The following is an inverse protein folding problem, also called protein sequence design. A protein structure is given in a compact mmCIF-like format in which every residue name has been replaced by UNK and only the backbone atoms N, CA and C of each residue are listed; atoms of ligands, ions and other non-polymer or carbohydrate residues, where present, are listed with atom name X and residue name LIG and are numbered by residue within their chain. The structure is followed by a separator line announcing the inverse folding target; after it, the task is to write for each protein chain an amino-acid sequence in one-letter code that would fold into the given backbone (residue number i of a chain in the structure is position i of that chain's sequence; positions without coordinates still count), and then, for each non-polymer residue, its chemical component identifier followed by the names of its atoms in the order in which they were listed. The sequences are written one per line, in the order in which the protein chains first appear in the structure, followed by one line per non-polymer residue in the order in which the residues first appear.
data_IF_532139749917
#
_entry.id   IF_532139749917
#
_cell.length_a   1.000
_cell.length_b   1.000
_cell.length_c   1.000
_cell.angle_alpha   90.00
_cell.angle_beta   90.00
_cell.angle_gamma   90.00
#
_symmetry.space_group_name_H-M   'P 1'
#
loop_
_entity.id
_entity.type
_entity.pdbx_description
1 polymer ?
#
# COMPACT_ATOMS: atom_id res chain seq x y z
N UNK A 1 -17.33 19.32 -22.39
CA UNK A 1 -16.91 19.15 -21.23
C UNK A 1 -15.54 17.96 -21.44
N UNK A 2 -14.25 18.36 -20.94
CA UNK A 2 -13.11 18.38 -20.86
C UNK A 2 -13.05 16.39 -20.28
N UNK A 3 -12.19 15.81 -20.92
CA UNK A 3 -12.30 14.65 -20.46
C UNK A 3 -11.68 14.57 -18.81
N UNK A 4 -10.75 15.14 -18.68
CA UNK A 4 -10.15 15.52 -17.46
C UNK A 4 -11.84 15.80 -16.36
N UNK A 5 -12.46 16.72 -16.32
CA UNK A 5 -13.66 17.18 -15.93
C UNK A 5 -14.86 15.90 -15.85
N UNK A 6 -14.62 15.00 -17.17
CA UNK A 6 -14.99 13.90 -16.60
C UNK A 6 -14.94 13.55 -15.78
N UNK A 7 -13.90 12.73 -15.88
CA UNK A 7 -13.23 12.42 -14.61
C UNK A 7 -13.58 12.18 -13.37
N UNK A 8 -13.21 13.79 -13.08
CA UNK A 8 -13.38 14.45 -11.93
C UNK A 8 -14.55 14.80 -11.59
N UNK A 9 -15.67 14.62 -12.49
CA UNK A 9 -17.28 14.68 -11.67
C UNK A 9 -17.76 13.47 -11.97
N UNK A 10 -17.27 12.26 -12.52
CA UNK A 10 -17.58 10.95 -12.51
C UNK A 10 -16.74 10.43 -10.72
N UNK A 11 -15.89 11.03 -10.47
CA UNK A 11 -15.32 11.07 -9.29
C UNK A 11 -15.89 11.27 -8.31
N UNK A 12 -16.51 12.10 -8.33
CA UNK A 12 -17.82 12.94 -7.63
C UNK A 12 -19.44 12.47 -7.68
N UNK A 13 -19.41 12.18 -8.66
CA UNK A 13 -20.90 11.13 -9.15
C UNK A 13 -20.75 10.44 -8.74
N UNK A 14 -20.22 9.21 -8.39
CA UNK A 14 -20.11 8.07 -7.86
C UNK A 14 -20.84 8.48 -5.61
N UNK A 15 -20.22 9.50 -5.54
CA UNK A 15 -20.55 9.57 -4.21
C UNK A 15 -21.75 10.71 -3.84
N UNK A 16 -22.38 11.10 -4.73
CA UNK A 16 -23.07 12.03 -4.45
C UNK A 16 -24.82 11.67 -4.98
N UNK A 17 -25.12 10.43 -5.60
CA UNK A 17 -26.08 9.97 -5.92
C UNK A 17 -26.77 9.15 -4.34
N UNK A 18 -27.88 9.31 -3.51
CA UNK A 18 -28.33 8.29 -3.01
C UNK A 18 -29.59 7.51 -3.93
N UNK A 19 -29.21 6.76 -4.66
CA UNK A 19 -30.69 5.98 -4.64
C UNK A 19 -31.35 5.03 -3.42
N UNK A 20 -32.32 5.36 -3.37
CA UNK A 20 -32.81 4.40 -2.14
C UNK A 20 -32.20 2.55 -2.71
N UNK A 21 -31.58 2.03 -2.32
CA UNK A 21 -31.46 0.70 -2.68
C UNK A 21 -32.00 -0.33 -1.42
N UNK A 22 -33.39 -0.45 -1.92
CA UNK A 22 -34.24 -1.68 -1.06
C UNK A 22 -32.82 -3.18 -0.40
N UNK A 23 -32.53 -3.82 0.39
CA UNK A 23 -31.77 -4.93 0.34
C UNK A 23 -32.05 -5.78 -0.02
N UNK A 24 -30.93 -6.20 -1.06
CA UNK A 24 -31.45 -7.79 -1.71
C UNK A 24 -30.66 -8.89 -0.76
N UNK A 25 -31.14 -9.96 -0.43
CA UNK A 25 -30.61 -10.96 0.71
C UNK A 25 -29.85 -11.49 -0.50
N UNK A 26 -28.21 -11.13 -0.48
CA UNK A 26 -27.30 -12.32 -0.29
C UNK A 26 -25.85 -12.05 -0.01
N UNK A 27 -25.72 -13.05 1.21
CA UNK A 27 -24.57 -13.48 2.17
C UNK A 27 -24.23 -12.15 2.95
N UNK A 28 -24.72 -12.35 4.33
CA UNK A 28 -24.57 -11.51 5.70
C UNK A 28 -22.87 -11.14 5.64
N UNK A 29 -22.01 -12.37 5.18
CA UNK A 29 -20.86 -12.33 5.79
C UNK A 29 -20.08 -11.25 4.86
N UNK A 30 -20.54 -10.95 3.27
CA UNK A 30 -19.87 -9.76 2.69
C UNK A 30 -19.62 -8.64 3.42
N UNK A 31 -20.88 -8.29 3.61
CA UNK A 31 -21.34 -6.90 3.85
C UNK A 31 -20.58 -6.36 5.09
N UNK A 32 -20.38 -7.23 6.24
CA UNK A 32 -19.85 -7.16 7.47
C UNK A 32 -18.65 -7.33 7.23
N UNK A 33 -17.90 -8.38 6.50
CA UNK A 33 -16.47 -8.23 6.47
C UNK A 33 -15.82 -6.47 5.67
N UNK A 34 -16.85 -5.93 4.55
CA UNK A 34 -16.82 -4.55 4.26
C UNK A 34 -16.80 -3.54 5.25
N UNK A 35 -17.64 -3.66 6.33
CA UNK A 35 -17.24 -2.79 7.47
C UNK A 35 -16.71 -2.60 8.43
N UNK A 36 -16.15 -3.91 8.72
CA UNK A 36 -15.03 -4.25 10.12
C UNK A 36 -13.26 -3.55 10.03
N UNK A 37 -12.72 -2.95 10.72
CA UNK A 37 -11.84 -2.28 10.69
C UNK A 37 -10.91 -3.71 10.15
N UNK A 38 -9.45 -3.42 9.96
CA UNK A 38 -8.45 -4.60 9.73
C UNK A 38 -8.42 -5.51 10.69
N UNK A 39 -8.01 -5.14 12.09
CA UNK A 39 -8.09 -5.77 13.10
C UNK A 39 -9.33 -6.86 13.35
N UNK A 40 -10.41 -6.29 13.31
CA UNK A 40 -11.52 -6.92 13.50
C UNK A 40 -11.97 -8.12 12.13
N UNK A 41 -11.68 -7.54 11.24
CA UNK A 41 -11.66 -8.72 9.97
C UNK A 41 -10.78 -9.65 10.35
N UNK A 42 -9.59 -9.71 10.63
CA UNK A 42 -8.48 -10.52 11.03
C UNK A 42 -8.96 -11.70 12.01
N UNK A 43 -9.52 -10.81 13.29
CA UNK A 43 -9.85 -11.57 14.01
C UNK A 43 -11.56 -12.57 13.81
N UNK A 44 -12.55 -12.00 12.94
CA UNK A 44 -13.57 -12.95 12.10
C UNK A 44 -12.63 -14.05 11.60
N UNK A 45 -11.87 -14.24 10.78
CA UNK A 45 -11.42 -15.01 10.04
C UNK A 45 -10.60 -15.93 10.92
N UNK A 46 -11.16 -15.61 11.87
CA UNK A 46 -10.18 -16.68 12.88
C UNK A 46 -8.61 -17.19 13.78
N UNK A 47 -7.80 -15.53 13.34
CA UNK A 47 -6.96 -15.37 13.87
C UNK A 47 -6.19 -14.70 14.87
N UNK A 48 -5.44 -14.60 15.88
CA UNK A 48 -5.33 -13.91 16.99
C UNK A 48 -4.34 -12.91 16.19
N UNK A 49 -5.13 -11.68 16.83
CA UNK A 49 -4.52 -10.27 16.53
C UNK A 49 -4.11 -9.16 17.37
N UNK A 50 -2.81 -8.69 17.63
CA UNK A 50 -2.79 -7.47 19.02
C UNK A 50 -2.66 -6.39 17.79
N UNK A 51 -2.80 -4.90 18.03
CA UNK A 51 -3.04 -3.97 17.74
C UNK A 51 -1.94 -3.34 18.73
N UNK A 52 -0.86 -2.30 18.14
CA UNK A 52 -0.47 -1.12 18.48
C UNK A 52 -0.15 -0.42 17.92
N UNK A 53 0.05 0.58 18.59
CA UNK A 53 -0.01 1.90 18.81
C UNK A 53 1.25 2.71 18.55
N UNK A 54 2.13 2.81 17.68
CA UNK A 54 3.16 3.32 17.37
C UNK A 54 3.75 5.15 16.85
N UNK A 55 4.62 5.43 17.52
CA UNK A 55 4.29 7.18 17.48
C UNK A 55 5.97 7.11 16.59
N UNK A 56 5.76 8.38 15.94
CA UNK A 56 6.86 8.23 14.64
C UNK A 56 7.39 9.96 15.62
N UNK A 57 9.02 10.11 15.04
CA UNK A 57 9.71 11.48 15.24
C UNK A 57 9.34 12.83 14.98
N UNK A 58 8.15 12.26 13.71
CA UNK A 58 7.35 13.73 13.90
C UNK A 58 5.85 13.70 14.66
N UNK A 59 5.53 12.62 14.95
CA UNK A 59 4.67 13.13 15.76
C UNK A 59 3.19 11.98 15.33
N UNK A 60 3.48 11.76 14.49
CA UNK A 60 2.14 10.31 13.65
C UNK A 60 1.71 9.42 14.82
N UNK A 61 0.84 9.16 15.00
CA UNK A 61 0.51 7.84 15.87
C UNK A 61 -0.09 6.68 14.68
N UNK A 62 0.42 5.68 14.33
CA UNK A 62 0.24 4.64 13.52
C UNK A 62 -0.35 3.71 14.36
N UNK A 63 -1.59 3.08 13.86
CA UNK A 63 -2.15 1.78 14.24
C UNK A 63 -1.24 0.57 13.28
N UNK A 64 -1.05 -0.47 13.99
CA UNK A 64 -0.11 -1.76 13.56
C UNK A 64 -0.59 -2.89 14.00
N UNK A 65 -1.13 -3.39 12.75
CA UNK A 65 -1.75 -4.65 12.98
C UNK A 65 -0.44 -5.95 12.98
N UNK A 66 -0.73 -6.65 13.89
CA UNK A 66 0.35 -8.21 14.15
C UNK A 66 -0.89 -9.59 14.41
N UNK A 67 -0.56 -10.08 13.01
CA UNK A 67 -1.01 -11.83 13.23
C UNK A 67 0.30 -12.85 13.78
N UNK A 68 -0.31 -13.18 15.04
CA UNK A 68 0.52 -14.40 15.54
C UNK A 68 0.70 -15.44 14.88
N UNK A 69 2.00 -15.90 14.83
CA UNK A 69 2.06 -17.19 13.56
C UNK A 69 1.28 -18.04 14.36
N UNK A 70 0.36 -18.89 13.44
CA UNK A 70 -0.22 -20.22 13.67
C UNK A 70 1.07 -21.29 13.80
N UNK A 71 0.40 -21.43 15.54
CA UNK A 71 1.65 -23.19 15.84
C UNK A 71 1.67 -23.79 15.00
N UNK A 72 2.76 -24.59 14.35
CA UNK A 72 3.04 -25.43 13.57
C UNK A 72 2.39 -26.64 14.40
N UNK A 73 2.11 -27.61 14.13
CA UNK A 73 1.28 -28.96 14.15
C UNK A 73 2.59 -29.92 14.37
N UNK A 74 3.58 -29.36 13.61
CA UNK A 74 4.63 -30.73 13.40
C UNK A 74 5.39 -29.90 14.34
N UNK A 75 5.45 -29.23 15.93
CA UNK A 75 6.46 -29.19 16.88
C UNK A 75 7.88 -28.02 16.51
N UNK A 76 7.70 -27.87 14.90
CA UNK A 76 9.16 -26.96 14.53
C UNK A 76 9.22 -25.71 15.53
N UNK A 77 10.21 -25.80 16.33
CA UNK A 77 10.82 -24.31 17.33
C UNK A 77 11.15 -23.53 16.34
N UNK A 78 11.38 -23.35 15.33
CA UNK A 78 12.20 -22.78 14.17
C UNK A 78 11.70 -20.92 14.30
N UNK A 79 12.02 -20.02 14.87
CA UNK A 79 11.19 -18.47 14.76
C UNK A 79 11.39 -17.88 13.67
N UNK A 80 10.50 -17.94 12.86
CA UNK A 80 10.64 -17.29 11.66
C UNK A 80 10.52 -15.36 11.99
N UNK A 81 11.96 -15.10 10.60
CA UNK A 81 11.77 -13.39 10.72
C UNK A 81 10.77 -13.15 10.90
N UNK A 82 10.24 -11.88 11.58
CA UNK A 82 9.07 -10.90 11.57
C UNK A 82 8.83 -10.47 10.14
N UNK A 83 7.72 -10.00 9.56
CA UNK A 83 7.40 -9.59 8.16
C UNK A 83 6.30 -8.42 8.71
N UNK A 84 7.17 -7.42 7.59
CA UNK A 84 6.27 -5.93 7.89
C UNK A 84 5.51 -6.06 6.47
N UNK A 85 4.06 -5.86 6.25
CA UNK A 85 3.44 -5.90 5.06
C UNK A 85 2.99 -4.21 4.83
N UNK A 86 3.51 -3.35 4.07
CA UNK A 86 3.64 -2.33 3.69
C UNK A 86 2.51 -1.87 2.64
N UNK A 87 1.21 -1.22 2.73
CA UNK A 87 0.39 -1.18 1.90
C UNK A 87 0.43 -0.14 0.64
N UNK A 88 -0.06 -0.42 -0.45
CA UNK A 88 -0.12 0.63 -1.19
C UNK A 88 -0.88 2.24 -0.88
N UNK A 89 -1.03 3.31 -2.19
CA UNK A 89 -1.92 4.03 -1.99
C UNK A 89 -3.28 4.47 -2.10
N UNK A 90 -3.92 4.83 -1.02
CA UNK A 90 -5.30 4.88 -1.02
C UNK A 90 -5.77 3.75 0.00
N UNK A 91 -4.55 2.57 0.37
CA UNK A 91 -4.82 1.11 0.90
C UNK A 91 -4.68 1.63 2.57
N UNK A 92 -4.94 0.37 3.27
CA UNK A 92 -4.80 0.22 4.83
C UNK A 92 -4.73 -1.18 4.78
N UNK A 93 -3.92 -1.62 6.11
CA UNK A 93 -3.82 -3.12 6.65
C UNK A 93 -4.59 -4.33 5.98
N UNK A 94 -6.04 -3.97 5.65
CA UNK A 94 -6.95 -4.88 5.08
C UNK A 94 -6.49 -5.45 3.69
N UNK A 95 -5.70 -4.71 3.02
CA UNK A 95 -5.63 -5.14 1.60
C UNK A 95 -5.00 -6.45 1.72
N UNK A 96 -4.22 -6.49 2.76
CA UNK A 96 -3.12 -7.97 2.67
C UNK A 96 -3.97 -9.35 2.89
N UNK A 97 -5.28 -9.03 3.35
CA UNK A 97 -6.55 -10.02 4.33
C UNK A 97 -7.95 -9.59 3.86
N UNK A 98 -7.89 -8.70 2.16
CA UNK A 98 -9.21 -9.08 1.95
C UNK A 98 -10.32 -10.40 1.20
N UNK A 99 -9.34 -11.26 0.95
CA UNK A 99 -10.04 -12.40 0.73
C UNK A 99 -9.77 -13.25 1.26
N UNK A 100 -10.32 -14.43 1.04
CA UNK A 100 -10.39 -15.48 1.85
C UNK A 100 -8.72 -16.09 2.81
N UNK A 101 -8.80 -16.96 3.91
CA UNK A 101 -7.64 -17.46 4.31
C UNK A 101 -6.71 -17.58 3.17
N UNK A 102 -6.63 -18.77 2.29
CA UNK A 102 -6.44 -19.11 1.58
C UNK A 102 -6.04 -18.42 0.53
N UNK A 103 -6.36 -17.33 -0.28
CA UNK A 103 -5.99 -16.34 -1.07
C UNK A 103 -5.14 -14.98 -0.80
N UNK A 104 -5.22 -14.82 0.57
CA UNK A 104 -4.54 -13.13 1.33
C UNK A 104 -3.30 -13.55 1.70
N UNK A 105 -2.13 -12.91 1.62
CA UNK A 105 -1.21 -12.84 1.12
C UNK A 105 -0.53 -12.84 3.05
N UNK A 106 -1.48 -12.28 3.93
CA UNK A 106 -0.97 -11.87 4.78
C UNK A 106 -1.57 -13.20 5.59
N UNK A 107 -2.83 -13.56 5.54
CA UNK A 107 -2.90 -14.97 6.07
C UNK A 107 -1.97 -15.87 5.64
N UNK A 108 -1.79 -16.24 4.44
CA UNK A 108 -1.03 -17.60 4.41
C UNK A 108 0.61 -17.37 4.70
N UNK A 109 0.90 -16.05 4.69
CA UNK A 109 2.36 -16.01 5.54
C UNK A 109 2.38 -16.62 7.76
N UNK A 110 1.26 -16.14 7.86
CA UNK A 110 0.90 -16.80 9.28
C UNK A 110 0.60 -17.88 9.30
N UNK A 111 0.06 -18.59 8.79
CA UNK A 111 -0.82 -20.32 8.25
C UNK A 111 1.24 -20.44 7.97
N UNK A 112 1.63 -19.76 7.26
CA UNK A 112 3.35 -20.44 7.22
C UNK A 112 3.99 -20.24 8.39
N UNK A 113 3.38 -19.93 9.50
CA UNK A 113 4.51 -19.39 10.73
C UNK A 113 4.99 -18.53 10.57
N UNK A 114 4.80 -17.21 9.88
CA UNK A 114 5.51 -15.64 10.27
C UNK A 114 4.91 -15.27 11.06
N UNK A 115 5.67 -14.51 11.65
CA UNK A 115 5.06 -13.17 12.73
C UNK A 115 5.04 -12.29 11.79
N UNK A 116 3.54 -11.93 11.73
CA UNK A 116 2.84 -10.70 10.37
C UNK A 116 2.33 -9.51 10.81
N UNK A 117 2.92 -8.67 10.99
CA UNK A 117 2.84 -6.99 10.90
C UNK A 117 2.25 -6.50 9.72
N UNK A 118 1.43 -5.70 10.04
CA UNK A 118 0.73 -4.78 8.97
C UNK A 118 0.69 -3.20 9.74
N UNK A 119 1.32 -2.27 8.57
CA UNK A 119 1.25 -1.09 8.97
C UNK A 119 -0.06 -0.48 8.16
N UNK A 120 -0.86 0.44 9.56
CA UNK A 120 -1.62 1.14 8.45
C UNK A 120 -0.71 2.32 8.24
N UNK A 121 -0.14 3.17 7.39
CA UNK A 121 0.38 4.33 7.24
C UNK A 121 -0.11 5.37 7.66
N UNK A 122 0.38 6.52 8.18
CA UNK A 122 -0.11 8.21 8.12
C UNK A 122 -1.50 8.03 7.40
N UNK A 123 -2.28 8.96 7.57
CA UNK A 123 -3.26 9.37 6.47
C UNK A 123 -4.23 8.25 6.23
N UNK A 124 -4.33 7.08 6.72
CA UNK A 124 -5.34 6.55 6.89
C UNK A 124 -6.44 6.28 7.75
N UNK A 125 -7.80 6.56 7.98
CA UNK A 125 -8.61 5.57 9.10
C UNK A 125 -7.87 5.98 10.36
N UNK A 126 -7.59 4.60 10.45
CA UNK A 126 -6.97 3.88 11.39
C UNK A 126 -5.40 4.98 12.39
N UNK A 127 -5.16 5.61 11.17
CA UNK A 127 -3.85 6.16 11.58
C UNK A 127 -3.56 7.64 11.57
N UNK A 128 -5.05 8.13 11.51
CA UNK A 128 -5.39 9.69 11.57
C UNK A 128 -4.83 10.32 12.94
N UNK A 129 -4.38 10.11 13.54
CA UNK A 129 -3.85 10.60 14.93
C UNK A 129 -2.32 11.32 14.70
N UNK A 130 -2.30 12.15 15.84
CA UNK A 130 -0.81 12.39 15.63
C UNK A 130 -1.20 13.34 17.07
N UNK A 131 0.59 13.94 17.49
CA UNK A 131 0.78 14.21 19.14
C UNK A 131 0.13 15.72 19.43
N UNK A 132 0.17 16.32 18.77
CA UNK A 132 -0.12 17.99 18.74
C UNK A 132 -1.08 18.28 17.33
N UNK A 133 -1.08 17.56 16.25
CA UNK A 133 -1.85 18.01 15.75
C UNK A 133 -3.53 17.34 14.78
N UNK A 134 -4.79 18.08 14.68
CA UNK A 134 -5.59 17.59 14.34
C UNK A 134 -5.51 17.42 12.96
N UNK A 135 -7.08 16.26 12.08
CA UNK A 135 -7.12 16.19 10.96
C UNK A 135 -7.67 17.48 10.13
N UNK A 136 -7.99 18.81 10.81
CA UNK A 136 -8.39 19.58 10.66
C UNK A 136 -7.30 20.79 9.91
N UNK A 137 -6.06 20.45 10.87
CA UNK A 137 -4.95 20.92 10.31
C UNK A 137 -4.47 20.75 9.19
N UNK A 138 -3.77 21.83 8.36
CA UNK A 138 -3.81 21.70 6.72
C UNK A 138 -2.04 20.46 7.33
N UNK A 139 -1.50 21.29 8.00
CA UNK A 139 -0.51 20.27 8.62
C UNK A 139 0.26 19.03 8.83
N UNK A 140 -1.26 18.64 9.25
CA UNK A 140 -1.61 17.24 9.45
C UNK A 140 -1.41 16.54 8.06
N UNK A 141 -1.43 17.19 7.01
CA UNK A 141 -1.56 16.25 5.34
C UNK A 141 -0.24 17.11 4.67
N UNK A 142 0.04 17.41 4.86
CA UNK A 142 1.90 18.13 4.94
C UNK A 142 2.82 16.64 4.40
N UNK A 143 2.69 15.63 3.97
CA UNK A 143 3.44 14.65 3.92
C UNK A 143 3.50 13.67 2.76
N UNK A 144 3.92 12.72 1.91
CA UNK A 144 4.01 12.09 1.33
C UNK A 144 5.25 10.60 1.21
N UNK A 145 4.64 9.80 0.65
CA UNK A 145 5.82 8.35 0.88
C UNK A 145 7.16 8.72 1.27
N UNK A 146 7.57 9.67 1.16
CA UNK A 146 9.14 10.35 1.76
C UNK A 146 8.62 10.31 2.89
N UNK A 147 7.74 11.13 3.73
CA UNK A 147 7.48 11.35 4.98
C UNK A 147 7.55 9.30 5.65
N UNK A 148 6.43 8.61 5.13
CA UNK A 148 6.14 7.48 5.17
C UNK A 148 7.27 6.64 5.34
N UNK A 149 8.30 6.73 4.69
CA UNK A 149 9.62 5.80 4.24
C UNK A 149 10.91 6.41 5.77
N UNK A 150 10.54 7.84 5.60
CA UNK A 150 11.50 8.48 6.60
C UNK A 150 11.29 8.36 7.87
N UNK A 151 9.81 8.16 8.33
CA UNK A 151 9.55 8.21 9.83
C UNK A 151 8.37 7.54 10.28
N UNK A 152 7.32 6.47 9.39
CA UNK A 152 6.77 5.60 9.71
C UNK A 152 7.52 4.42 9.64
N UNK A 153 8.09 3.89 8.64
CA UNK A 153 8.69 2.32 8.61
C UNK A 153 9.74 2.43 9.43
N UNK A 154 10.82 3.86 10.10
CA UNK A 154 11.72 3.22 11.10
C UNK A 154 10.99 2.79 12.52
N UNK A 155 10.38 3.64 12.83
CA UNK A 155 9.15 3.54 13.90
C UNK A 155 8.66 2.36 14.28
N UNK A 156 7.77 1.53 12.95
CA UNK A 156 7.56 0.85 13.40
C UNK A 156 8.46 -0.93 12.87
N UNK A 157 9.56 -0.54 12.26
CA UNK A 157 10.60 -1.74 12.61
C UNK A 157 11.66 -1.94 13.80
N UNK A 158 11.81 -0.45 14.10
CA UNK A 158 12.12 -0.49 15.88
C UNK A 158 10.98 -1.15 16.76
N UNK A 159 9.79 -0.77 16.59
CA UNK A 159 8.95 -1.73 17.34
C UNK A 159 8.84 -2.78 17.20
N UNK A 160 8.58 -3.38 16.29
CA UNK A 160 8.96 -4.62 15.67
C UNK A 160 9.76 -5.84 16.31
N UNK A 161 10.83 -5.25 16.28
CA UNK A 161 12.41 -5.86 16.52
C UNK A 161 12.44 -5.85 18.22
N UNK A 162 11.91 -4.67 19.06
CA UNK A 162 11.53 -4.34 20.38
C UNK A 162 10.80 -5.46 20.73
N UNK A 163 9.41 -5.86 20.28
CA UNK A 163 7.98 -6.63 20.52
C UNK A 163 9.11 -8.27 20.46
N UNK A 164 9.46 -8.48 19.24
CA UNK A 164 9.34 -9.57 18.83
C UNK A 164 11.07 -10.30 19.73
N UNK A 165 11.59 -9.63 19.79
CA UNK A 165 13.44 -10.07 20.24
C UNK A 165 13.83 -10.31 18.92
N UNK A 166 13.84 -9.90 17.72
CA UNK A 166 14.28 -10.35 16.49
C UNK A 166 15.10 -9.38 16.01
N UNK A 167 16.46 -10.47 15.47
CA UNK A 167 17.26 -9.19 15.19
C UNK A 167 17.29 -7.98 13.90
N UNK A 168 15.94 -8.88 12.94
CA UNK A 168 16.02 -8.43 11.67
C UNK A 168 14.39 -8.38 11.44
N UNK A 169 14.25 -8.21 10.37
CA UNK A 169 12.82 -8.01 9.89
C UNK A 169 12.29 -8.54 8.65
N UNK A 170 12.06 -8.97 7.60
CA UNK A 170 11.35 -9.23 6.57
C UNK A 170 10.30 -7.86 5.84
N UNK A 171 10.73 -7.54 4.61
CA UNK A 171 9.34 -6.51 4.38
C UNK A 171 8.58 -6.85 3.13
N UNK A 172 8.08 -6.91 3.02
CA UNK A 172 6.63 -6.99 1.54
C UNK A 172 6.24 -5.74 1.36
N UNK A 173 6.16 -5.22 0.10
CA UNK A 173 5.36 -4.11 0.00
C UNK A 173 4.74 -4.38 -1.39
N UNK A 174 4.08 -3.28 -1.57
CA UNK A 174 3.09 -2.99 -2.92
C UNK A 174 2.51 -1.90 -3.01
N UNK A 175 2.91 -1.32 -4.62
CA UNK A 175 2.76 -0.04 -4.97
C UNK A 175 3.38 1.13 -4.21
N UNK A 176 2.47 1.85 -3.76
CA UNK A 176 3.56 3.48 -2.95
C UNK A 176 4.31 2.63 -1.62
N UNK A 177 4.00 1.72 -1.39
CA UNK A 177 4.85 0.99 -0.40
C UNK A 177 5.92 0.35 -0.54
N UNK A 178 6.29 -0.12 -1.92
CA UNK A 178 7.44 0.17 -2.14
C UNK A 178 8.58 1.37 -2.32
N UNK A 179 7.61 2.17 -3.14
CA UNK A 179 8.54 3.62 -3.09
C UNK A 179 8.97 4.15 -1.37
N UNK A 180 7.81 4.29 -0.67
CA UNK A 180 8.04 4.47 0.72
C UNK A 180 9.30 3.31 1.34
N UNK A 181 9.46 1.99 1.25
CA UNK A 181 10.26 1.22 1.39
C UNK A 181 11.94 0.99 0.72
N UNK A 182 11.91 1.81 -0.46
CA UNK A 182 13.06 2.07 -0.93
C UNK A 182 13.36 3.49 -0.40
N UNK A 183 12.69 4.50 -0.23
CA UNK A 183 12.86 5.54 0.44
C UNK A 183 13.83 5.40 2.40
N UNK A 184 12.83 4.52 2.95
CA UNK A 184 13.48 4.15 4.00
C UNK A 184 14.75 3.42 3.75
N UNK A 185 15.31 2.54 2.88
CA UNK A 185 16.42 2.10 3.21
C UNK A 185 17.90 3.00 2.78
N UNK A 186 17.27 3.66 1.82
CA UNK A 186 18.10 4.89 0.96
C UNK A 186 18.67 5.61 1.90
N UNK A 187 17.50 6.58 2.39
CA UNK A 187 18.08 7.38 3.54
C UNK A 187 18.32 7.57 4.68
N UNK A 188 17.69 5.82 5.07
CA UNK A 188 18.14 5.49 6.78
C UNK A 188 18.96 4.34 6.44
N UNK A 189 20.30 4.23 5.88
CA UNK A 189 20.74 3.45 5.82
C UNK A 189 21.36 2.64 6.34
N UNK A 190 21.28 2.73 7.99
CA UNK A 190 21.42 2.18 9.21
C UNK A 190 20.11 1.26 9.32
N UNK A 191 19.23 1.22 8.92
CA UNK A 191 18.12 -0.45 8.89
C UNK A 191 18.40 -0.85 7.89
N UNK A 192 19.31 -1.09 6.94
CA UNK A 192 19.81 -1.67 5.87
C UNK A 192 20.32 -3.22 6.59
N UNK A 193 21.07 -3.22 7.85
CA UNK A 193 21.18 -4.52 8.73
C UNK A 193 19.90 -4.78 9.31
N UNK A 194 19.33 -3.94 9.51
CA UNK A 194 17.73 -4.46 10.14
C UNK A 194 16.86 -5.04 9.40
N UNK A 195 17.23 -5.10 8.28
CA UNK A 195 16.29 -5.58 7.04
C UNK A 195 16.65 -6.80 7.02
N UNK A 196 15.85 -8.42 6.51
CA UNK A 196 16.61 -9.59 5.80
C UNK A 196 16.23 -9.28 4.29
N UNK A 197 15.44 -9.42 3.86
CA UNK A 197 15.02 -8.75 2.28
C UNK A 197 13.56 -8.18 2.34
N UNK A 198 13.67 -7.33 1.29
CA UNK A 198 12.59 -6.46 0.83
C UNK A 198 11.99 -6.98 -0.63
N UNK A 199 11.04 -7.20 -0.34
CA UNK A 199 9.95 -8.04 -1.61
C UNK A 199 8.86 -6.54 -2.40
N UNK A 200 8.90 -6.58 -3.18
CA UNK A 200 8.20 -5.54 -3.99
C UNK A 200 7.55 -6.24 -4.40
N UNK A 201 6.32 -5.97 -4.09
CA UNK A 201 5.08 -6.02 -5.23
C UNK A 201 4.05 -5.27 -6.04
N UNK A 202 4.74 -4.99 -7.71
CA UNK A 202 4.26 -3.98 -8.81
C UNK A 202 4.89 -2.91 -8.07
N UNK A 203 6.32 -3.05 -7.97
CA UNK A 203 7.12 -1.70 -7.33
C UNK A 203 7.16 -0.81 -8.19
N UNK A 204 6.78 0.64 -7.35
CA UNK A 204 6.87 1.99 -7.60
C UNK A 204 7.87 2.51 -7.22
N UNK A 205 8.77 3.01 -8.87
CA UNK A 205 10.04 4.14 -7.61
C UNK A 205 9.86 5.10 -9.12
N UNK A 206 10.22 4.83 -10.38
CA UNK A 206 9.95 5.64 -11.79
C UNK A 206 8.26 5.06 -11.92
N UNK A 207 7.86 6.25 -12.36
CA UNK A 207 6.43 6.33 -12.81
C UNK A 207 6.29 7.06 -14.05
N UNK A 208 7.48 6.82 -15.34
CA UNK A 208 7.46 7.46 -16.56
C UNK A 208 6.71 6.96 -17.55
N UNK A 209 6.55 5.46 -17.73
CA UNK A 209 6.02 4.81 -18.09
C UNK A 209 4.60 4.37 -18.38
N UNK A 210 3.68 5.11 -17.08
CA UNK A 210 2.30 4.84 -16.99
C UNK A 210 1.67 4.99 -17.68
N UNK A 211 1.06 3.31 -18.12
CA UNK A 211 -0.27 3.43 -18.92
C UNK A 211 -1.63 3.95 -18.33
N UNK A 212 -2.02 4.19 -17.11
CA UNK A 212 -3.46 4.67 -16.51
C UNK A 212 -3.87 5.38 -17.13
N UNK A 213 -4.97 5.76 -17.20
CA UNK A 213 -5.51 6.93 -17.51
C UNK A 213 -5.69 8.21 -16.91
N UNK A 214 -4.93 7.95 -15.51
CA UNK A 214 -4.49 8.58 -14.34
C UNK A 214 -3.84 9.70 -14.62
N UNK A 215 -2.99 9.59 -15.78
CA UNK A 215 -1.93 10.34 -16.37
C UNK A 215 -2.05 11.24 -17.07
N UNK A 216 -3.59 11.41 -17.34
CA UNK A 216 -4.21 12.26 -18.15
C UNK A 216 -4.47 14.09 -17.33
N UNK A 217 -4.27 13.52 -15.68
CA UNK A 217 -4.97 14.55 -14.52
C UNK A 217 -3.16 14.94 -14.12
N UNK A 218 -2.24 14.85 -14.54
CA UNK A 218 -0.84 15.35 -14.06
C UNK A 218 -0.73 16.56 -14.53
N UNK A 219 -0.93 17.46 -15.88
CA UNK A 219 -0.88 18.99 -16.32
C UNK A 219 -1.38 19.78 -15.15
N UNK A 220 -2.62 19.17 -14.69
CA UNK A 220 -3.23 20.26 -13.45
C UNK A 220 -3.52 19.31 -12.17
N UNK A 221 -2.49 18.30 -11.67
CA UNK A 221 -2.80 17.72 -10.26
C UNK A 221 -2.00 19.00 -9.54
N UNK A 222 -1.26 19.84 -9.69
CA UNK A 222 -0.78 21.05 -8.58
C UNK A 222 -2.35 21.64 -8.59
N UNK A 223 -2.64 21.92 -9.00
CA UNK A 223 -3.99 23.12 -9.19
C UNK A 223 -5.32 21.88 -8.83
N UNK A 224 -5.11 21.20 -8.74
CA UNK A 224 -6.47 20.23 -8.24
C UNK A 224 -6.07 19.59 -6.76
N UNK A 225 -4.69 19.62 -6.43
CA UNK A 225 -4.49 19.69 -5.10
C UNK A 225 -4.76 20.82 -4.18
N UNK A 226 -4.37 22.29 -5.03
CA UNK A 226 -4.74 23.83 -4.05
C UNK A 226 -6.28 23.54 -3.75
N UNK A 227 -7.19 23.35 -4.65
CA UNK A 227 -8.41 22.95 -4.81
C UNK A 227 -9.01 22.04 -3.55
N UNK A 228 -8.79 21.14 -3.82
CA UNK A 228 -8.93 19.88 -2.68
C UNK A 228 -8.66 20.43 -1.42
N UNK A 229 -7.22 20.84 -1.10
CA UNK A 229 -6.60 21.36 -0.09
C UNK A 229 -7.44 22.50 0.82
N UNK A 230 -8.21 23.48 0.25
CA UNK A 230 -8.94 24.31 -0.07
C UNK A 230 -10.59 24.00 1.15
N UNK A 231 -10.47 23.01 0.50
CA UNK A 231 -12.37 22.15 1.22
C UNK A 231 -11.69 20.96 2.04
N UNK A 232 -10.83 20.34 1.99
CA UNK A 232 -10.36 19.23 3.11
C UNK A 232 -9.13 19.03 3.86
N UNK A 233 -8.67 20.19 4.07
CA UNK A 233 -7.51 20.78 4.82
C UNK A 233 -6.02 19.77 4.37
N UNK A 234 -6.29 19.28 2.82
CA UNK A 234 -5.25 18.37 2.41
C UNK A 234 -5.03 16.86 2.76
N UNK A 235 -6.29 16.89 3.36
CA UNK A 235 -7.05 15.26 3.23
C UNK A 235 -7.02 14.68 1.48
N UNK A 236 -7.10 13.94 1.03
CA UNK A 236 -7.15 13.57 -0.12
C UNK A 236 -7.99 12.17 -0.08
N UNK A 237 -9.62 11.89 -0.44
CA UNK A 237 -10.41 10.69 -0.56
C UNK A 237 -10.50 10.19 0.91
N UNK A 238 -10.08 10.76 2.39
CA UNK A 238 -10.28 10.48 3.62
C UNK A 238 -11.87 9.68 3.80
N UNK A 239 -11.64 8.44 4.08
CA UNK A 239 -13.17 7.70 4.41
C UNK A 239 -13.70 7.95 6.20
N UNK A 240 -14.91 8.10 6.24
CA UNK A 240 -15.52 7.90 7.00
C UNK A 240 -16.24 6.58 7.43
N UNK A 241 -16.85 6.57 9.16
CA UNK A 241 -17.36 5.18 8.91
C UNK A 241 -18.82 5.55 8.25
N UNK A 242 -19.51 6.43 7.76
CA UNK A 242 -20.69 6.63 7.31
C UNK A 242 -20.40 6.49 5.47
N UNK A 243 -19.14 6.70 5.11
CA UNK A 243 -18.87 6.37 3.72
C UNK A 243 -18.83 5.15 3.26
N UNK A 244 -18.11 4.72 4.56
CA UNK A 244 -17.73 3.12 4.82
C UNK A 244 -18.90 2.27 4.48
N UNK A 245 -19.99 2.82 4.99
CA UNK A 245 -21.03 1.67 5.28
C UNK A 245 -21.86 1.82 3.62
N UNK A 246 -21.70 3.08 3.26
CA UNK A 246 -22.61 3.33 2.29
C UNK A 246 -21.83 2.51 0.38
N UNK A 247 -20.75 2.52 1.20
CA UNK A 247 -19.70 2.26 -0.06
C UNK A 247 -20.17 0.66 -0.50
N UNK A 248 -20.42 0.20 1.01
CA UNK A 248 -20.17 -0.93 1.00
C UNK A 248 -21.83 -1.85 0.85
N UNK A 249 -22.42 -0.89 1.24
CA UNK A 249 -24.50 -1.33 0.58
C UNK A 249 -24.40 -0.97 -1.36
N UNK A 250 -23.82 0.11 -1.58
CA UNK A 250 -23.87 0.27 -2.77
C UNK A 250 -23.37 -0.63 -3.51
N UNK A 251 -22.05 -1.69 -2.70
CA UNK A 251 -21.52 -2.25 -4.08
C UNK A 251 -21.81 -3.68 -3.91
N UNK A 252 -22.45 -3.79 -2.83
CA UNK A 252 -23.28 -5.06 -2.17
C UNK A 252 -24.44 -5.46 -2.49
N UNK A 253 -24.77 -4.71 -4.07
CA UNK A 253 -26.02 -4.64 -4.61
C UNK A 253 -26.03 -5.20 -6.03
N UNK A 254 -26.97 -4.88 -6.80
CA UNK A 254 -26.91 -5.65 -8.74
C UNK A 254 -26.20 -4.67 -8.86
N UNK A 255 -25.76 -3.20 -8.61
CA UNK A 255 -24.29 -2.31 -8.78
C UNK A 255 -23.39 -2.71 -8.99
N UNK A 256 -23.16 -3.70 -7.93
CA UNK A 256 -21.74 -4.27 -8.19
C UNK A 256 -20.73 -3.99 -9.13
N UNK A 257 -20.69 -4.67 -10.33
CA UNK A 257 -20.34 -4.50 -11.47
C UNK A 257 -19.52 -2.76 -11.88
N UNK A 258 -20.77 -2.16 -11.62
CA UNK A 258 -20.51 -0.87 -11.87
C UNK A 258 -19.82 0.03 -10.92
N UNK A 259 -19.30 -0.71 -9.69
CA UNK A 259 -18.60 -0.13 -8.61
C UNK A 259 -17.44 -0.67 -8.50
N UNK A 260 -16.79 -1.21 -9.22
CA UNK A 260 -15.07 -1.93 -9.75
C UNK A 260 -15.16 -1.19 -11.33
N UNK A 261 -16.04 -0.93 -11.90
CA UNK A 261 -15.22 -0.84 -13.59
C UNK A 261 -14.47 0.21 -13.46
N UNK A 262 -14.79 1.45 -12.33
CA UNK A 262 -13.71 2.77 -12.42
C UNK A 262 -12.21 2.44 -12.19
N UNK A 263 -12.20 1.35 -10.56
CA UNK A 263 -11.05 0.58 -10.43
C UNK A 263 -10.02 0.02 -11.50
N UNK A 264 -11.05 -1.05 -12.15
CA UNK A 264 -10.44 -1.66 -12.93
C UNK A 264 -9.85 -0.81 -14.39
N UNK A 265 -10.28 0.58 -14.60
CA UNK A 265 -9.68 1.18 -15.80
C UNK A 265 -8.35 1.87 -15.10
N UNK A 266 -8.45 2.42 -13.85
CA UNK A 266 -7.44 3.21 -13.36
C UNK A 266 -6.26 1.84 -12.94
N UNK A 267 -6.24 0.72 -12.74
CA UNK A 267 -5.31 0.07 -12.35
C UNK A 267 -4.81 -1.49 -12.93
N UNK A 268 -5.72 -1.65 -14.27
CA UNK A 268 -5.50 -2.32 -15.19
C UNK A 268 -6.58 -3.40 -15.21
N UNK A 269 -7.28 -4.39 -15.98
CA UNK A 269 -8.23 -5.13 -16.32
C UNK A 269 -7.86 -6.58 -16.31
N UNK A 270 -8.22 -6.75 -15.46
CA UNK A 270 -7.67 -8.92 -15.21
C UNK A 270 -9.35 -9.46 -14.90
N UNK A 271 -10.31 -9.70 -15.59
CA UNK A 271 -11.46 -10.70 -15.57
C UNK A 271 -11.00 -11.72 -14.78
N UNK A 272 -9.93 -12.65 -15.16
CA UNK A 272 -9.40 -13.49 -14.70
C UNK A 272 -9.30 -13.87 -13.00
N UNK A 273 -8.85 -12.89 -12.38
CA UNK A 273 -8.52 -12.21 -10.93
C UNK A 273 -9.34 -11.88 -10.61
N UNK A 274 -10.64 -11.41 -11.09
CA UNK A 274 -11.86 -10.92 -10.42
C UNK A 274 -13.06 -11.54 -9.40
N UNK A 275 -12.76 -11.73 -8.20
CA UNK A 275 -13.93 -12.30 -7.31
C UNK A 275 -14.86 -10.81 -6.97
N UNK A 276 -15.65 -11.22 -8.01
CA UNK A 276 -16.75 -10.13 -8.15
C UNK A 276 -17.65 -9.83 -6.97
N UNK A 277 -17.99 -11.32 -5.80
CA UNK A 277 -18.71 -11.02 -4.97
C UNK A 277 -18.06 -10.33 -3.44
N UNK A 278 -16.60 -10.38 -3.52
CA UNK A 278 -15.88 -9.29 -2.99
C UNK A 278 -15.62 -7.98 -2.76
N UNK A 279 -16.27 -7.25 -4.11
CA UNK A 279 -15.96 -5.95 -4.40
C UNK A 279 -16.21 -5.15 -3.14
N UNK A 280 -17.30 -5.31 -2.69
CA UNK A 280 -17.77 -4.42 -1.35
C UNK A 280 -16.12 -4.31 -0.21
N UNK A 281 -15.73 -5.24 0.16
CA UNK A 281 -14.49 -5.74 0.51
C UNK A 281 -13.36 -4.46 -0.04
N UNK A 282 -13.29 -5.01 -1.49
CA UNK A 282 -12.30 -4.55 -1.92
C UNK A 282 -12.48 -3.23 -2.09
N UNK A 283 -13.52 -2.54 -2.09
CA UNK A 283 -13.80 -0.42 -2.37
C UNK A 283 -13.61 -0.19 -1.18
N UNK A 284 -13.98 -0.92 0.16
CA UNK A 284 -14.15 -0.49 1.19
C UNK A 284 -12.59 0.14 2.19
N UNK A 285 -11.87 -0.76 1.53
CA UNK A 285 -10.37 -0.77 2.36
C UNK A 285 -9.40 -0.46 0.65
N UNK A 286 -9.61 -0.34 -0.09
CA UNK A 286 -9.15 0.45 -1.43
C UNK A 286 -9.95 1.87 -1.54
N UNK A 287 -9.04 2.90 -1.47
CA UNK A 287 -9.76 4.07 -1.56
C UNK A 287 -9.85 4.78 0.17
N UNK A 288 -9.26 4.15 0.61
CA UNK A 288 -9.60 4.65 2.53
C UNK A 288 -9.07 6.20 2.53
N UNK A 289 -7.95 6.70 1.80
CA UNK A 289 -7.30 8.09 2.09
C UNK A 289 -5.73 8.08 2.03
N UNK A 290 -5.45 9.48 1.95
CA UNK A 290 -4.01 9.47 1.49
C UNK A 290 -3.98 11.08 1.92
N UNK A 291 -3.28 11.93 1.84
CA UNK A 291 -2.96 13.48 1.45
C UNK A 291 -2.70 13.38 -0.06
N UNK A 292 -3.09 15.02 -0.10
CA UNK A 292 -3.00 15.30 -1.67
C UNK A 292 -1.83 15.52 -2.29
N UNK A 293 -0.31 16.15 -1.22
CA UNK A 293 0.67 16.18 -1.15
C UNK A 293 1.58 14.67 -1.45
N UNK A 294 1.00 13.62 -1.10
CA UNK A 294 1.27 12.19 -1.43
C UNK A 294 1.14 11.87 -3.09
N UNK A 295 -0.59 12.14 -3.57
CA UNK A 295 -0.89 11.93 -4.88
C UNK A 295 0.27 13.26 -5.78
N UNK A 296 -0.05 14.08 -5.17
CA UNK A 296 1.03 15.33 -6.18
C UNK A 296 2.49 14.63 -6.58
N UNK A 297 3.25 13.98 -5.45
CA UNK A 297 4.31 13.64 -5.39
C UNK A 297 4.80 12.68 -6.68
N UNK A 298 3.76 11.74 -6.68
CA UNK A 298 3.87 10.99 -8.13
C UNK A 298 3.46 11.44 -9.67
N UNK A 299 2.51 12.55 -9.95
CA UNK A 299 2.25 13.44 -10.21
C UNK A 299 3.90 14.41 -10.75
N UNK A 300 4.66 14.86 -9.69
CA UNK A 300 5.51 15.83 -9.97
C UNK A 300 7.39 14.87 -10.37
N UNK A 301 7.35 12.97 -9.96
CA UNK A 301 7.86 11.99 -10.50
C UNK A 301 7.52 11.71 -12.10
N UNK A 302 6.53 11.28 -12.69
CA UNK A 302 6.39 11.81 -14.06
C UNK A 302 6.89 12.77 -14.65
N UNK A 303 6.41 13.82 -14.55
CA UNK A 303 6.99 15.02 -15.14
C UNK A 303 8.32 14.89 -15.05
N UNK A 304 9.13 15.00 -13.60
CA UNK A 304 10.76 14.75 -14.02
C UNK A 304 11.25 13.27 -14.53
N UNK A 305 10.50 12.74 -14.44
CA UNK A 305 11.30 11.10 -15.08
C UNK A 305 12.10 10.50 -14.28
N UNK A 306 11.81 10.52 -13.01
CA UNK A 306 12.74 10.07 -12.47
C UNK A 306 12.25 9.99 -10.41
N UNK A 307 12.97 9.30 -9.61
CA UNK A 307 12.60 8.59 -8.23
C UNK A 307 13.00 9.54 -7.61
N UNK A 308 12.64 11.24 -7.03
CA UNK A 308 13.08 12.19 -6.32
C UNK A 308 12.06 12.54 -5.09
N UNK A 309 12.56 13.55 -4.58
CA UNK A 309 11.53 14.06 -3.62
C UNK A 309 10.54 14.79 -3.70
N UNK A 310 10.13 15.31 -2.61
CA UNK A 310 8.87 16.54 -2.99
C UNK A 310 9.30 17.73 -3.50
N UNK A 311 8.69 17.97 -4.48
CA UNK A 311 8.90 19.84 -5.15
C UNK A 311 8.44 20.37 -4.45
N UNK A 312 8.97 21.02 -3.70
CA UNK A 312 7.47 22.47 -2.80
C UNK A 312 8.29 23.63 -3.48
N UNK A 313 8.95 23.89 -4.64
CA UNK A 313 9.44 24.71 -5.07
C UNK A 313 10.46 25.53 -4.76
N UNK A 314 11.19 26.27 -5.68
CA UNK A 314 12.46 26.66 -5.16
C UNK A 314 12.90 27.59 -4.12
N UNK A 315 11.91 28.17 -3.82
CA UNK A 315 12.74 28.81 -2.08
C UNK A 315 12.40 27.83 -1.38
N UNK A 316 11.50 26.97 -1.24
CA UNK A 316 11.46 25.89 -0.06
C UNK A 316 12.27 24.64 -0.17
N UNK A 317 12.67 24.34 -1.72
CA UNK A 317 13.63 23.50 -1.45
C UNK A 317 15.37 23.73 -1.43
N UNK A 318 15.19 25.29 -1.46
CA UNK A 318 16.61 25.58 -0.88
C UNK A 318 16.82 25.55 0.67
N UNK A 319 16.09 25.97 1.01
CA UNK A 319 15.98 26.06 2.76
C UNK A 319 15.55 23.90 2.87
N UNK A 320 14.96 23.13 2.20
CA UNK A 320 14.75 21.70 2.85
C UNK A 320 16.13 21.01 2.25
N UNK A 321 16.74 21.32 1.22
CA UNK A 321 17.45 20.60 0.33
C UNK A 321 18.89 21.00 0.06
N UNK A 322 18.89 22.35 0.58
CA UNK A 322 19.98 23.31 0.16
C UNK A 322 20.14 23.53 -1.61
N UNK A 323 19.38 22.88 -2.57
CA UNK A 323 19.04 23.36 -3.86
C UNK A 323 18.03 23.30 -4.51
N UNK A 324 18.13 24.38 -5.22
CA UNK A 324 16.48 24.32 -6.03
C UNK A 324 15.77 23.35 -6.49
N UNK A 325 15.98 22.06 -6.49
CA UNK A 325 15.15 21.25 -7.04
C UNK A 325 15.40 19.95 -6.43
N UNK A 326 14.16 19.50 -6.05
CA UNK A 326 14.55 18.13 -5.49
C UNK A 326 15.50 17.21 -5.75
N UNK A 327 16.31 16.32 -4.73
CA UNK A 327 17.20 15.22 -4.86
C UNK A 327 16.43 14.17 -5.52
N UNK A 328 17.31 13.36 -5.94
CA UNK A 328 16.83 12.25 -6.55
C UNK A 328 16.98 11.06 -4.84
N UNK A 329 16.49 9.97 -5.00
CA UNK A 329 16.91 9.16 -4.00
C UNK A 329 17.81 7.77 -4.05
N UNK A 330 18.91 8.18 -3.19
CA UNK A 330 20.20 7.76 -3.78
C UNK A 330 20.12 5.90 -3.14
N UNK A 331 19.36 5.39 -4.41
CA UNK A 331 19.07 3.65 -4.44
C UNK A 331 20.60 2.98 -4.07
N UNK A 332 21.68 3.46 -4.65
CA UNK A 332 22.88 2.65 -4.29
C UNK A 332 23.38 2.79 -2.85
N UNK A 333 22.70 3.34 -2.05
CA UNK A 333 22.77 2.57 -0.23
C UNK A 333 21.98 1.99 -0.18
N UNK A 334 20.93 1.36 -0.83
CA UNK A 334 20.04 0.19 -0.64
C UNK A 334 20.87 -1.09 -0.63
N UNK A 335 21.38 -2.01 0.32
CA UNK A 335 22.40 -3.05 0.49
C UNK A 335 22.08 -4.30 0.99
N UNK A 336 20.39 -3.81 1.66
CA UNK A 336 19.28 -5.39 1.57
C UNK A 336 18.74 -6.19 0.23
N UNK A 337 19.17 -7.37 0.43
CA UNK A 337 18.26 -8.17 -0.54
C UNK A 337 17.15 -7.79 -1.07
N UNK A 338 16.73 -7.56 -2.47
CA UNK A 338 15.59 -7.01 -2.88
C UNK A 338 14.88 -7.99 -3.63
N UNK A 339 14.22 -8.30 -3.76
CA UNK A 339 13.02 -9.05 -4.84
C UNK A 339 12.15 -8.08 -5.28
N UNK A 340 11.52 -8.68 -7.02
CA UNK A 340 11.19 -7.75 -7.55
C UNK A 340 9.74 -8.73 -8.36
N UNK A 341 8.51 -8.48 -8.08
CA UNK A 341 7.82 -8.77 -8.78
C UNK A 341 6.66 -8.01 -9.88
N UNK A 342 6.44 -8.56 -10.44
CA UNK A 342 5.95 -7.71 -12.12
C UNK A 342 4.93 -8.21 -12.62
N UNK A 343 3.76 -7.58 -12.97
CA UNK A 343 2.61 -8.33 -13.67
C UNK A 343 3.10 -7.31 -15.09
N UNK A 344 2.74 -8.12 -16.44
CA UNK A 344 2.64 -7.57 -17.41
C UNK A 344 1.28 -6.75 -18.09
N UNK A 345 0.55 -6.90 -17.32
CA UNK A 345 -0.71 -5.43 -17.40
C UNK A 345 -0.79 -4.54 -16.29
N UNK A 346 0.23 -4.41 -15.89
CA UNK A 346 0.23 -2.98 -14.70
C UNK A 346 0.46 -1.83 -15.48
N UNK A 347 -1.07 -1.13 -15.18
CA UNK A 347 -0.62 0.62 -15.94
C UNK A 347 -0.21 1.30 -14.71
N UNK A 348 0.28 0.96 -13.83
CA UNK A 348 1.40 2.03 -12.86
C UNK A 348 2.28 1.33 -12.44
N UNK A 349 2.54 0.22 -12.24
CA UNK A 349 3.72 -0.07 -12.52
C UNK A 349 4.12 -0.72 -13.55
N UNK A 350 4.66 0.04 -14.69
CA UNK A 350 4.56 -0.33 -15.87
C UNK A 350 6.03 -0.98 -15.81
N UNK A 351 6.46 -2.59 -16.51
CA UNK A 351 7.50 -3.21 -17.11
C UNK A 351 8.57 -2.59 -17.27
N UNK A 352 8.23 -1.60 -17.85
CA UNK A 352 9.75 -0.37 -18.71
C UNK A 352 10.42 0.42 -17.06
N UNK A 353 9.08 0.49 -16.53
CA UNK A 353 9.83 1.77 -15.12
C UNK A 353 9.83 0.70 -13.94
N UNK A 354 10.02 -0.62 -14.08
CA UNK A 354 10.35 -1.35 -13.37
C UNK A 354 11.83 -2.27 -13.79
N UNK A 355 12.08 -2.54 -14.69
CA UNK A 355 13.01 -2.79 -15.37
C UNK A 355 14.31 -1.51 -15.05
N UNK A 356 13.70 -0.21 -15.28
CA UNK A 356 14.80 0.97 -14.59
C UNK A 356 15.15 0.74 -13.61
N UNK A 357 14.75 0.44 -12.54
CA UNK A 357 14.34 0.36 -11.23
C UNK A 357 15.38 -1.26 -10.80
N UNK A 358 15.51 -2.06 -11.41
CA UNK A 358 15.90 -3.58 -11.55
C UNK A 358 17.58 -2.94 -11.89
N UNK A 359 17.60 -1.99 -12.76
CA UNK A 359 19.25 -1.33 -13.35
C UNK A 359 19.63 -0.71 -11.75
N UNK A 360 19.12 0.33 -11.53
CA UNK A 360 19.43 1.22 -10.53
C UNK A 360 20.31 0.47 -8.99
N UNK A 361 19.52 -0.68 -8.93
CA UNK A 361 19.83 -1.20 -7.20
C UNK A 361 20.57 -2.17 -7.26
N UNK A 362 21.74 -1.92 -6.41
CA UNK A 362 22.88 -2.63 -6.29
C UNK A 362 22.69 -4.53 -6.14
N UNK A 363 21.42 -4.83 -5.62
CA UNK A 363 21.49 -6.22 -5.26
C UNK A 363 20.29 -6.57 -5.22
N UNK A 364 19.66 -6.91 -6.25
CA UNK A 364 18.09 -7.54 -6.90
C UNK A 364 18.66 -9.23 -7.15
N UNK A 365 18.00 -9.89 -5.67
CA UNK A 365 18.31 -11.03 -5.65
C UNK A 365 17.24 -12.27 -6.40
N UNK A 366 16.00 -11.69 -6.59
CA UNK A 366 15.03 -12.06 -7.41
C UNK A 366 14.47 -11.20 -8.64
N UNK A 367 13.86 -11.46 -9.55
CA UNK A 367 12.75 -10.73 -10.63
C UNK A 367 12.37 -11.40 -11.21
N UNK A 368 10.67 -11.58 -10.59
CA UNK A 368 9.81 -12.58 -11.12
C UNK A 368 9.09 -11.74 -11.91
N UNK A 369 8.21 -11.98 -13.03
CA UNK A 369 7.28 -11.81 -14.08
C UNK A 369 6.49 -13.02 -13.54
N UNK A 370 4.75 -12.32 -12.96
CA UNK A 370 3.92 -13.55 -13.02
C UNK A 370 3.53 -13.69 -14.11
N UNK A 371 3.14 -15.60 -14.29
CA UNK A 371 2.84 -16.17 -15.72
C UNK A 371 1.46 -16.10 -16.28
N UNK A 372 0.19 -14.54 -15.73
CA UNK A 372 -1.04 -14.46 -16.25
C UNK A 372 -0.49 -12.86 -17.10
N UNK A 373 -0.54 -13.21 -18.64
CA UNK A 373 -0.61 -11.93 -19.33
C UNK A 373 -1.23 -10.66 -19.02
N UNK A 374 -2.26 -11.03 -18.08
CA UNK A 374 -2.95 -9.74 -17.88
C UNK A 374 -2.86 -9.53 -16.57
N UNK A 375 -2.47 -9.97 -15.75
CA UNK A 375 -1.82 -9.47 -14.39
C UNK A 375 -1.78 -8.18 -14.31
N UNK A 376 -2.72 -7.63 -13.64
CA UNK A 376 -2.59 -6.48 -12.91
C UNK A 376 -2.57 -5.58 -11.99
N UNK A 377 -2.02 -4.44 -11.57
CA UNK A 377 -1.90 -3.43 -10.34
C UNK A 377 -2.22 -4.31 -9.22
N UNK A 378 -3.74 -4.28 -8.92
CA UNK A 378 -4.35 -4.98 -7.71
C UNK A 378 -4.68 -6.47 -7.80
N UNK A 379 -3.77 -6.99 -8.51
CA UNK A 379 -3.96 -8.67 -8.52
C UNK A 379 -2.73 -9.35 -7.83
N UNK A 380 -1.90 -8.07 -7.60
CA UNK A 380 -1.11 -8.70 -6.74
C UNK A 380 -1.17 -8.82 -4.99
N UNK A 381 -2.57 -7.93 -4.61
CA UNK A 381 -3.05 -8.54 -3.67
C UNK A 381 -4.53 -8.91 -3.21
N UNK A 382 -4.99 -8.69 -4.64
CA UNK A 382 -7.00 -9.17 -4.72
C UNK A 382 -7.08 -10.41 -5.81
N UNK A 383 -6.03 -10.64 -6.58
CA UNK A 383 -6.06 -11.69 -7.38
C UNK A 383 -6.75 -13.03 -6.57
N UNK A 384 -7.66 -13.49 -7.36
CA UNK A 384 -8.19 -14.60 -7.27
C UNK A 384 -7.15 -15.85 -7.28
N UNK A 385 -6.45 -15.65 -8.19
CA UNK A 385 -5.85 -17.01 -8.45
C UNK A 385 -4.06 -17.02 -7.96
N UNK A 386 -3.98 -15.93 -7.28
CA UNK A 386 -2.38 -15.06 -6.94
C UNK A 386 -1.79 -16.19 -6.06
N UNK A 387 -2.55 -16.87 -5.18
CA UNK A 387 -1.91 -18.10 -4.50
C UNK A 387 -0.75 -19.00 -5.20
N UNK A 388 -1.60 -19.41 -6.37
CA UNK A 388 -1.05 -20.86 -6.91
C UNK A 388 0.65 -20.02 -7.81
N UNK A 389 -0.20 -18.66 -8.47
CA UNK A 389 0.75 -17.72 -9.71
C UNK A 389 2.02 -16.88 -9.09
N UNK A 390 1.90 -16.37 -7.55
CA UNK A 390 1.98 -15.68 -6.77
C UNK A 390 2.69 -15.41 -5.70
N UNK A 391 1.77 -15.96 -4.34
CA UNK A 391 2.46 -15.84 -3.15
C UNK A 391 2.74 -16.98 -2.57
N UNK A 392 2.77 -18.07 -3.28
CA UNK A 392 3.50 -19.83 -2.95
C UNK A 392 4.97 -19.22 -2.84
N UNK A 393 5.49 -18.59 -4.54
CA UNK A 393 7.17 -18.85 -4.44
C UNK A 393 7.08 -17.32 -3.65
N UNK A 394 6.71 -16.63 -3.28
CA UNK A 394 6.89 -15.07 -2.31
C UNK A 394 7.27 -16.16 -1.07
N UNK A 395 6.42 -16.81 -0.71
CA UNK A 395 6.79 -17.94 1.19
C UNK A 395 7.63 -18.30 0.59
N UNK A 396 8.31 -18.94 -0.39
CA UNK A 396 8.95 -19.79 -0.23
C UNK A 396 10.39 -18.98 -0.21
N UNK A 397 10.46 -17.64 -0.86
CA UNK A 397 11.33 -16.96 -0.92
C UNK A 397 11.74 -16.24 0.13
N UNK A 398 10.78 -16.06 0.92
CA UNK A 398 10.98 -15.36 2.15
C UNK A 398 11.36 -16.24 3.33
N UNK A 399 10.91 -17.27 3.07
CA UNK A 399 11.49 -18.01 4.46
C UNK A 399 12.97 -18.66 4.14
N UNK A 400 13.25 -18.62 2.88
CA UNK A 400 14.77 -18.63 3.02
C UNK A 400 16.01 -17.53 3.49
N UNK A 401 14.74 -16.50 4.02
CA UNK A 401 15.85 -15.42 4.86
C UNK A 401 15.25 -15.52 5.88
N UNK A 402 14.76 -16.47 6.83
CA UNK A 402 14.56 -17.00 8.37
C UNK A 402 15.69 -17.26 8.53
N UNK A 403 16.26 -16.83 9.70
CA UNK A 403 17.78 -16.76 10.31
C UNK A 403 18.19 -17.86 11.10
N UNK A 404 18.63 -19.32 10.29
CA UNK A 404 19.25 -20.38 10.91
C UNK A 404 20.81 -20.23 9.97
N UNK A 405 20.70 -19.78 8.69
CA UNK A 405 21.97 -20.04 7.77
C UNK A 405 22.86 -18.39 7.56
N UNK A 406 22.44 -17.51 8.06
CA UNK A 406 23.40 -16.69 8.03
C UNK A 406 24.84 -16.64 9.23
N UNK A 407 25.02 -17.44 9.44
CA UNK A 407 26.29 -18.00 10.59
C UNK A 407 26.95 -19.16 10.00
N UNK A 408 27.30 -19.43 8.71
CA UNK A 408 28.93 -19.58 8.22
C UNK A 408 29.69 -18.65 7.88
#
# INVERSE_FOLDING_TARGET
MSPALVIATWLRALFFLTPLVIPSSSASDVYEDAILDPADLMRKFGYTVEVYNVTTDDGYILEVDRILPKTSTNGSTTKKTPILLVHGLFCNAATWVANQPSQSPGFLLADAGFDVWLINSRGVPQSNRHVNLSTNDPKFWAWSFDEIGRFDLPAVVDKMLNVTSSPNVSILATSRGTASSLVFLSLRPEYNKKVSILVNYAPVANVTHITSPIRRLIPVAEKLKTINDLFTHGGFMVQSPAKRRRTARLCDSLLRKGCYLPVSTLYGINWKQHNSTRIPVYLTNLLVGSSSQDVVHFAQMFRRKDFVRYDYGEDENKNRYNQTTPPAYPLEKISVPVALYQGCADYLADPLDVDDLYKRLPHVVHKYVVPDPNFGHLDFIFGYNATEILHKNMIELVSNYTREEVRM
#
